data_IF_967066549409
#
_entry.id   IF_967066549409
#
_cell.length_a   1.000
_cell.length_b   1.000
_cell.length_c   1.000
_cell.angle_alpha   90.00
_cell.angle_beta   90.00
_cell.angle_gamma   90.00
#
_symmetry.space_group_name_H-M   'P 1'
#
loop_
_entity.id
_entity.type
_entity.pdbx_description
1 polymer ?
#
# COMPACT_ATOMS: atom_id res chain seq x y z
N UNK A 1 -17.46 -6.98 -13.70
CA UNK A 1 -17.17 -6.02 -12.58
C UNK A 1 -18.02 -5.05 -12.24
N UNK A 2 -18.74 -3.85 -13.00
CA UNK A 2 -19.41 -3.16 -12.66
C UNK A 2 -20.78 -3.16 -12.38
N UNK A 3 -21.42 -4.36 -12.52
CA UNK A 3 -22.56 -4.79 -11.82
C UNK A 3 -22.09 -5.52 -10.45
N UNK A 4 -21.43 -5.81 -9.95
CA UNK A 4 -20.46 -5.60 -8.87
C UNK A 4 -20.55 -4.58 -8.19
N UNK A 5 -19.59 -3.82 -8.26
CA UNK A 5 -19.23 -2.41 -8.17
C UNK A 5 -21.00 -1.55 -7.69
N UNK A 6 -22.23 -1.89 -8.81
CA UNK A 6 -23.23 -0.86 -8.66
C UNK A 6 -23.76 -1.58 -7.06
N UNK A 7 -23.52 -2.52 -7.03
CA UNK A 7 -24.68 -3.09 -5.78
C UNK A 7 -23.28 -2.44 -4.71
N UNK A 8 -22.54 -2.44 -4.42
CA UNK A 8 -21.84 -1.87 -3.46
C UNK A 8 -21.69 -0.82 -3.53
N UNK A 9 -22.09 0.29 -4.44
CA UNK A 9 -22.51 2.10 -4.25
C UNK A 9 -23.60 1.86 -3.94
N UNK A 10 -24.80 1.08 -4.15
CA UNK A 10 -26.18 1.21 -3.73
C UNK A 10 -25.89 0.91 -1.94
N UNK A 11 -24.91 0.14 -1.51
CA UNK A 11 -25.07 0.27 0.13
C UNK A 11 -24.54 1.66 0.45
N UNK A 12 -23.76 2.40 -0.15
CA UNK A 12 -23.35 3.58 0.65
C UNK A 12 -24.36 4.61 0.93
N UNK A 13 -24.68 5.05 2.40
CA UNK A 13 -25.60 6.05 2.29
C UNK A 13 -25.09 7.88 2.66
N UNK A 14 -23.80 7.43 2.21
CA UNK A 14 -22.39 8.92 2.12
C UNK A 14 -22.50 9.59 3.08
N UNK A 15 -23.24 8.93 4.64
CA UNK A 15 -22.72 9.44 5.75
C UNK A 15 -21.46 10.44 6.91
N UNK A 16 -20.71 9.92 5.86
CA UNK A 16 -19.16 10.61 6.05
C UNK A 16 -18.71 9.88 7.32
N UNK A 17 -19.06 8.73 7.85
CA UNK A 17 -18.55 8.12 9.66
C UNK A 17 -16.86 7.68 8.95
N UNK A 18 -16.65 6.99 7.80
CA UNK A 18 -15.43 6.60 7.42
C UNK A 18 -13.93 7.81 6.86
N UNK A 19 -14.79 8.92 7.14
CA UNK A 19 -13.85 9.69 6.99
C UNK A 19 -12.75 10.30 8.38
N UNK A 20 -13.59 9.92 9.78
CA UNK A 20 -12.95 10.00 10.59
C UNK A 20 -12.07 9.05 11.03
N UNK A 21 -12.13 7.89 10.22
CA UNK A 21 -10.72 7.07 10.39
C UNK A 21 -9.89 6.98 9.25
N UNK A 22 -9.99 7.84 8.14
CA UNK A 22 -9.24 8.49 6.98
C UNK A 22 -8.22 9.05 7.48
N UNK A 23 -6.77 8.42 7.37
CA UNK A 23 -5.17 9.05 7.56
C UNK A 23 -5.13 10.02 6.71
N UNK A 24 -5.71 9.89 4.70
CA UNK A 24 -5.35 11.47 4.12
C UNK A 24 -6.50 12.23 4.51
N UNK A 25 -7.64 11.75 5.03
CA UNK A 25 -8.65 12.71 4.99
C UNK A 25 -8.59 13.54 6.12
N UNK A 26 -7.97 12.93 7.51
CA UNK A 26 -7.33 13.74 8.64
C UNK A 26 -6.17 14.82 8.47
N UNK A 27 -5.09 14.47 7.87
CA UNK A 27 -4.21 14.90 7.06
C UNK A 27 -4.17 16.52 6.43
N UNK A 28 -5.10 15.90 5.14
CA UNK A 28 -5.38 16.98 4.07
C UNK A 28 -6.53 17.82 4.31
N UNK A 29 -7.34 16.96 4.73
CA UNK A 29 -8.95 17.72 5.34
C UNK A 29 -9.53 18.40 3.57
N UNK A 30 -9.47 17.50 3.04
CA UNK A 30 -10.23 17.39 1.50
C UNK A 30 -11.25 16.40 1.39
N UNK A 31 -12.31 16.27 1.26
CA UNK A 31 -13.36 15.94 1.46
C UNK A 31 -12.73 14.42 0.16
N UNK A 32 -12.69 15.06 -0.91
CA UNK A 32 -12.05 13.92 -2.08
C UNK A 32 -10.66 13.29 -1.76
N UNK A 33 -10.01 13.71 -0.77
CA UNK A 33 -9.24 12.46 0.21
C UNK A 33 -9.62 11.56 1.06
N UNK A 34 -11.00 11.79 1.28
CA UNK A 34 -11.78 11.20 2.25
C UNK A 34 -12.31 9.57 1.56
N UNK A 35 -12.78 8.37 2.17
CA UNK A 35 -13.34 7.14 1.49
C UNK A 35 -14.93 7.69 0.75
N UNK A 36 -15.38 8.88 1.53
CA UNK A 36 -16.98 9.27 0.86
C UNK A 36 -16.58 10.11 -0.61
N UNK A 37 -15.60 10.61 -0.46
CA UNK A 37 -15.83 11.62 -1.68
C UNK A 37 -14.78 10.36 -2.89
N UNK A 38 -13.68 9.71 -2.33
CA UNK A 38 -13.26 8.55 -3.58
C UNK A 38 -14.73 7.76 -3.95
N UNK A 39 -15.49 7.16 -3.15
CA UNK A 39 -16.13 6.67 -3.55
C UNK A 39 -17.39 7.28 -4.65
N UNK A 40 -17.85 8.38 -4.34
CA UNK A 40 -18.36 9.53 -5.12
C UNK A 40 -17.25 9.56 -6.75
N UNK A 41 -16.50 10.05 -6.83
CA UNK A 41 -15.42 10.08 -7.92
C UNK A 41 -15.18 8.69 -8.35
N UNK A 42 -15.05 7.54 -7.90
CA UNK A 42 -15.29 6.23 -8.42
C UNK A 42 -16.58 5.99 -9.37
N UNK A 43 -17.67 6.45 -8.70
CA UNK A 43 -18.84 6.04 -8.95
C UNK A 43 -18.94 7.06 -10.58
N UNK A 44 -18.99 8.31 -10.25
CA UNK A 44 -19.08 9.28 -11.56
C UNK A 44 -18.45 8.67 -12.33
N UNK A 45 -16.83 7.90 -11.85
CA UNK A 45 -16.09 7.47 -13.48
C UNK A 45 -16.41 6.48 -13.88
N UNK A 46 -17.19 5.69 -13.04
CA UNK A 46 -17.32 4.26 -13.71
C UNK A 46 -19.44 4.12 -14.55
N UNK A 47 -19.91 4.74 -14.35
CA UNK A 47 -21.23 5.28 -14.47
C UNK A 47 -21.05 6.12 -16.38
N UNK A 48 -20.78 6.88 -15.69
CA UNK A 48 -20.72 7.75 -17.43
C UNK A 48 -19.39 7.38 -18.08
N UNK A 49 -18.78 6.05 -17.49
CA UNK A 49 -17.84 6.09 -18.74
C UNK A 49 -16.66 7.12 -18.59
N UNK A 50 -16.23 7.83 -18.17
CA UNK A 50 -15.50 9.41 -18.09
C UNK A 50 -14.16 9.14 -18.02
N UNK A 51 -13.59 9.16 -19.33
CA UNK A 51 -11.45 9.54 -18.83
C UNK A 51 -11.20 10.13 -17.82
N UNK A 52 -10.48 9.15 -17.41
CA UNK A 52 -9.82 9.64 -15.73
C UNK A 52 -9.44 11.28 -15.93
N UNK A 53 -9.51 11.98 -15.07
CA UNK A 53 -8.69 13.12 -14.89
C UNK A 53 -8.02 13.39 -14.09
N UNK A 54 -6.74 14.56 -14.27
CA UNK A 54 -5.52 14.23 -13.26
C UNK A 54 -5.95 14.68 -11.85
N UNK A 55 -7.01 15.34 -11.69
CA UNK A 55 -7.77 15.68 -10.25
C UNK A 55 -8.46 14.41 -9.82
N UNK A 56 -8.89 13.66 -10.84
CA UNK A 56 -9.83 12.00 -10.04
C UNK A 56 -8.31 11.79 -9.75
N UNK A 57 -7.26 11.38 -10.55
CA UNK A 57 -6.71 10.24 -10.38
C UNK A 57 -5.60 10.71 -9.16
N UNK A 58 -4.93 12.06 -8.74
CA UNK A 58 -4.07 12.32 -7.60
C UNK A 58 -5.44 11.96 -6.26
N UNK A 59 -6.29 11.91 -6.38
CA UNK A 59 -7.57 11.54 -5.10
C UNK A 59 -7.32 10.02 -4.88
N UNK A 60 -7.74 9.73 -6.27
CA UNK A 60 -7.76 8.11 -5.76
C UNK A 60 -5.73 7.58 -5.76
N UNK A 61 -5.05 8.07 -5.98
CA UNK A 61 -3.84 7.62 -5.80
C UNK A 61 -2.79 8.27 -4.43
N UNK A 62 -3.71 8.68 -3.70
CA UNK A 62 -3.78 9.25 -2.33
C UNK A 62 -3.77 8.54 -1.62
N UNK A 63 -5.23 7.55 -1.30
CA UNK A 63 -5.62 6.47 -1.00
C UNK A 63 -4.61 5.91 -0.80
N UNK A 64 -4.11 5.45 0.29
CA UNK A 64 -2.83 4.07 1.15
C UNK A 64 -3.33 2.67 1.31
N UNK A 65 -4.67 2.74 0.89
CA UNK A 65 -5.12 1.37 0.75
C UNK A 65 -5.47 0.21 2.11
N UNK A 66 -5.09 1.05 3.27
CA UNK A 66 -5.27 0.64 4.90
C UNK A 66 -6.70 -0.01 5.20
N UNK A 67 -7.66 0.48 4.55
CA UNK A 67 -9.12 0.06 4.60
C UNK A 67 -9.43 0.14 5.88
N UNK A 68 -9.06 1.14 6.73
CA UNK A 68 -9.65 1.64 8.27
C UNK A 68 -10.92 2.11 7.90
N UNK A 69 -11.45 2.33 6.97
CA UNK A 69 -12.89 3.12 6.74
C UNK A 69 -13.98 1.88 6.48
N UNK A 70 -13.11 0.70 6.59
CA UNK A 70 -13.90 -0.50 6.46
C UNK A 70 -14.45 -1.03 7.73
N UNK A 71 -13.93 -0.80 8.60
CA UNK A 71 -14.38 -0.92 10.53
C UNK A 71 -15.56 -0.33 10.74
N UNK A 72 -14.98 1.24 10.39
CA UNK A 72 -16.08 2.13 10.80
C UNK A 72 -17.60 1.99 10.03
N UNK A 73 -17.48 1.51 9.09
CA UNK A 73 -18.97 2.05 7.98
C UNK A 73 -19.95 0.84 8.81
N UNK A 74 -20.89 1.41 9.24
CA UNK A 74 -22.32 0.82 9.19
C UNK A 74 -22.66 0.30 9.21
N UNK A 75 -22.99 0.83 7.10
CA UNK A 75 -23.62 0.16 6.21
C UNK A 75 -22.50 -1.10 5.44
N UNK A 76 -21.63 -0.96 5.68
CA UNK A 76 -20.85 -2.68 5.90
C UNK A 76 -19.98 -2.91 3.97
N UNK A 77 -20.10 -0.79 3.76
CA UNK A 77 -19.60 -0.90 2.07
C UNK A 77 -18.07 -1.64 1.87
N UNK A 78 -18.18 -2.28 1.18
CA UNK A 78 -16.97 -3.15 0.81
C UNK A 78 -15.86 -2.03 -0.27
N UNK A 79 -15.12 -1.16 0.61
CA UNK A 79 -14.43 0.16 0.04
C UNK A 79 -13.31 -0.67 -0.70
N UNK A 80 -12.96 -1.58 -0.19
CA UNK A 80 -11.87 -2.36 -0.75
C UNK A 80 -12.09 -2.75 -2.43
N UNK A 81 -13.16 -3.74 -2.48
CA UNK A 81 -13.47 -3.54 -3.94
C UNK A 81 -13.72 -2.63 -5.11
N UNK A 82 -14.44 -1.18 -4.31
CA UNK A 82 -14.48 0.04 -5.36
C UNK A 82 -13.32 0.58 -5.25
N UNK A 83 -11.90 0.60 -4.81
CA UNK A 83 -11.26 1.31 -4.56
C UNK A 83 -10.18 0.69 -5.70
N UNK A 84 -9.96 -0.94 -5.48
CA UNK A 84 -9.06 -1.78 -6.29
C UNK A 84 -9.72 -1.31 -8.17
N UNK A 85 -11.08 -1.49 -8.35
CA UNK A 85 -12.02 -1.53 -9.10
C UNK A 85 -11.22 -0.15 -10.20
N UNK A 86 -11.51 1.30 -9.28
CA UNK A 86 -11.38 2.84 -9.65
C UNK A 86 -9.71 2.25 -10.01
N UNK A 87 -8.94 1.99 -9.43
CA UNK A 87 -7.58 1.77 -9.70
C UNK A 87 -6.88 1.31 -10.85
N UNK A 88 -7.88 0.08 -11.21
CA UNK A 88 -7.46 -0.68 -12.80
C UNK A 88 -8.00 0.04 -13.88
N UNK A 89 -9.28 0.65 -13.22
CA UNK A 89 -9.99 1.53 -14.67
C UNK A 89 -9.57 2.77 -14.75
N UNK A 90 -8.01 3.31 -14.00
CA UNK A 90 -7.41 4.15 -13.90
C UNK A 90 -6.09 3.58 -14.71
N UNK A 91 -6.00 2.97 -14.89
CA UNK A 91 -4.14 2.15 -15.10
C UNK A 91 -4.34 1.79 -16.72
N UNK A 92 -5.76 1.89 -17.12
CA UNK A 92 -6.73 1.04 -18.03
C UNK A 92 -6.75 2.32 -19.11
N UNK A 93 -7.25 3.64 -18.08
CA UNK A 93 -7.63 4.77 -19.00
C UNK A 93 -7.00 6.08 -19.06
N UNK A 94 -5.51 6.09 -18.31
CA UNK A 94 -4.86 7.43 -18.24
C UNK A 94 -3.34 7.45 -18.20
N UNK A 95 -3.48 7.82 -19.25
CA UNK A 95 -1.93 8.12 -19.54
C UNK A 95 -1.24 9.36 -18.40
N UNK A 96 -0.32 8.17 -17.77
CA UNK A 96 0.43 9.08 -16.88
C UNK A 96 1.66 9.78 -17.28
N UNK A 97 2.07 10.82 -17.23
CA UNK A 97 3.40 11.27 -17.22
C UNK A 97 4.43 10.82 -17.40
N UNK A 98 5.20 11.01 -18.25
CA UNK A 98 6.45 9.99 -18.37
C UNK A 98 7.14 10.06 -16.92
N UNK A 99 7.35 10.92 -16.12
CA UNK A 99 9.06 11.13 -15.04
C UNK A 99 7.92 9.58 -14.23
N UNK A 100 6.62 10.02 -13.87
CA UNK A 100 5.35 9.02 -12.81
C UNK A 100 5.71 7.29 -13.29
N UNK A 101 5.31 7.60 -14.62
CA UNK A 101 5.32 5.95 -15.01
C UNK A 101 7.24 5.64 -14.78
N UNK A 102 8.12 6.46 -15.05
CA UNK A 102 9.37 6.45 -14.73
C UNK A 102 9.50 5.64 -13.30
N UNK A 103 9.38 6.42 -12.17
CA UNK A 103 8.90 6.54 -11.08
C UNK A 103 8.11 5.03 -10.83
N UNK A 104 7.27 4.45 -10.76
CA UNK A 104 6.78 3.53 -11.18
C UNK A 104 7.25 2.11 -10.96
N UNK A 105 7.76 2.45 -12.55
CA UNK A 105 8.42 1.35 -13.09
C UNK A 105 9.89 0.75 -12.57
N UNK A 106 10.63 1.68 -11.87
CA UNK A 106 11.98 1.91 -11.08
C UNK A 106 11.31 0.99 -9.75
N UNK A 107 10.34 1.84 -9.48
CA UNK A 107 10.09 1.40 -7.74
C UNK A 107 9.53 -0.51 -7.84
N UNK A 108 8.64 -0.51 -9.17
CA UNK A 108 8.14 -2.42 -9.22
C UNK A 108 9.27 -3.36 -9.01
N UNK A 109 10.56 -2.49 -10.03
CA UNK A 109 11.57 -3.62 -10.26
C UNK A 109 12.64 -3.22 -8.55
N UNK A 110 13.25 -2.45 -8.20
CA UNK A 110 13.76 -2.04 -7.14
C UNK A 110 13.14 -3.13 -5.47
N UNK A 111 11.91 -2.46 -5.29
CA UNK A 111 10.98 -2.71 -3.91
C UNK A 111 11.27 -4.50 -4.05
N UNK A 112 10.37 -5.07 -4.98
CA UNK A 112 10.74 -6.90 -4.96
C UNK A 112 12.37 -7.54 -4.89
N UNK A 113 12.68 -6.81 -5.33
CA UNK A 113 14.23 -7.39 -5.31
C UNK A 113 15.10 -6.85 -3.99
N UNK A 114 15.49 -7.79 -3.04
CA UNK A 114 16.52 -7.54 -1.86
C UNK A 114 17.82 -7.61 -2.15
N UNK A 115 17.98 -7.27 -3.20
CA UNK A 115 19.82 -6.95 -4.29
C UNK A 115 19.80 -5.25 -4.48
N UNK A 116 19.01 -5.28 -5.54
CA UNK A 116 18.93 -4.21 -5.60
C UNK A 116 17.94 -2.95 -4.55
N UNK A 117 17.34 -2.97 -4.06
CA UNK A 117 16.59 -2.11 -2.54
C UNK A 117 18.16 -2.19 -1.89
N UNK A 118 19.04 -2.97 -1.16
CA UNK A 118 19.92 -2.79 -0.65
C UNK A 118 21.52 -1.85 -1.45
N UNK A 119 21.05 -2.06 -2.79
CA UNK A 119 22.52 -1.47 -3.46
C UNK A 119 21.56 0.60 -3.43
N UNK A 120 20.06 0.59 -3.51
CA UNK A 120 19.20 2.14 -3.63
C UNK A 120 19.64 2.71 -2.31
N UNK A 121 19.61 1.65 -1.50
CA UNK A 121 19.43 2.18 -0.14
C UNK A 121 21.14 2.48 0.45
N UNK A 122 21.59 2.08 -0.17
CA UNK A 122 23.36 2.65 -0.02
C UNK A 122 23.81 3.69 -0.94
N UNK A 123 23.34 3.85 -1.91
CA UNK A 123 23.32 4.93 -2.72
C UNK A 123 22.55 6.03 -2.62
N UNK A 124 21.29 5.85 -2.19
CA UNK A 124 21.01 7.27 -0.90
C UNK A 124 21.58 7.40 0.14
N UNK A 125 21.89 6.29 1.02
CA UNK A 125 23.32 6.88 2.04
C UNK A 125 24.39 7.74 1.94
N UNK A 126 25.08 7.38 0.33
CA UNK A 126 26.27 7.89 -0.21
C UNK A 126 25.36 9.49 -0.59
N UNK A 127 24.26 9.50 -1.28
CA UNK A 127 23.81 11.11 -1.66
C UNK A 127 23.29 12.05 -0.50
N UNK A 128 23.19 11.58 0.68
CA UNK A 128 22.77 12.27 1.77
C UNK A 128 23.59 13.99 1.63
N UNK A 129 24.61 13.76 1.27
CA UNK A 129 25.50 15.42 1.60
C UNK A 129 25.36 16.21 0.33
N UNK A 130 24.78 15.69 -0.77
CA UNK A 130 24.12 16.85 -1.84
C UNK A 130 22.51 16.70 -2.15
N UNK A 131 21.84 16.12 -1.04
CA UNK A 131 20.27 15.58 -1.68
C UNK A 131 19.59 17.00 -1.68
N UNK A 132 20.14 18.40 -1.09
CA UNK A 132 19.74 19.84 -1.27
C UNK A 132 19.45 20.08 -2.79
N UNK A 133 20.17 19.43 -3.42
CA UNK A 133 20.02 18.80 -5.30
C UNK A 133 18.68 18.55 -5.93
N UNK A 134 17.99 17.76 -5.09
CA UNK A 134 17.14 16.73 -5.47
C UNK A 134 15.76 17.56 -5.38
N UNK A 135 14.72 17.31 -6.36
CA UNK A 135 13.39 17.68 -6.36
C UNK A 135 12.83 17.40 -4.96
N UNK A 136 12.08 18.36 -4.00
CA UNK A 136 11.03 17.80 -2.97
C UNK A 136 10.71 16.18 -3.14
N UNK A 137 9.81 15.82 -4.21
CA UNK A 137 9.62 14.49 -3.88
C UNK A 137 10.50 13.19 -3.98
N UNK A 138 12.09 13.33 -4.41
CA UNK A 138 13.25 12.59 -4.29
C UNK A 138 13.69 12.75 -2.99
N UNK A 139 13.70 13.87 -2.53
CA UNK A 139 14.34 14.10 -1.30
C UNK A 139 13.29 13.39 -0.38
N UNK A 140 12.13 13.48 0.07
CA UNK A 140 10.83 12.84 0.73
C UNK A 140 11.00 11.47 0.40
N UNK A 141 11.17 11.03 -0.67
CA UNK A 141 11.74 9.75 -0.99
C UNK A 141 13.27 8.61 0.04
N UNK A 142 13.70 9.71 -0.25
CA UNK A 142 15.37 9.53 0.47
C UNK A 142 15.17 9.51 1.73
N UNK A 143 14.65 10.03 2.18
CA UNK A 143 14.35 10.18 4.10
C UNK A 143 13.53 9.18 4.47
N UNK A 144 12.36 8.71 3.77
CA UNK A 144 12.02 7.20 4.08
C UNK A 144 12.56 5.95 4.07
N UNK A 145 14.21 5.94 3.61
CA UNK A 145 14.82 4.91 3.52
C UNK A 145 15.70 4.73 4.88
N UNK A 146 15.79 3.52 4.89
CA UNK A 146 16.52 3.14 6.37
C UNK A 146 18.43 3.36 6.15
N UNK A 147 18.54 4.03 6.95
CA UNK A 147 20.13 4.37 7.33
C UNK A 147 20.95 3.31 8.02
N UNK A 148 20.34 2.22 8.30
CA UNK A 148 21.00 0.76 8.53
C UNK A 148 20.47 -0.21 8.35
N UNK A 149 20.95 -1.18 8.01
CA UNK A 149 19.77 -2.51 8.06
C UNK A 149 20.43 -3.23 9.22
N UNK A 150 19.42 -3.85 9.97
CA UNK A 150 19.20 -4.92 10.93
C UNK A 150 19.73 -6.08 10.75
N UNK A 151 20.75 -6.72 11.44
CA UNK A 151 21.27 -7.78 11.50
C UNK A 151 20.35 -8.72 11.45
N UNK A 152 20.24 -9.95 10.32
CA UNK A 152 19.43 -10.96 10.15
C UNK A 152 19.44 -12.07 11.56
N UNK A 153 18.91 -12.51 12.53
CA UNK A 153 19.80 -12.80 13.66
C UNK A 153 18.87 -14.65 12.68
N UNK A 154 17.81 -14.78 12.25
CA UNK A 154 17.41 -16.03 11.70
C UNK A 154 17.80 -16.18 10.22
N UNK A 155 18.54 -17.17 9.93
CA UNK A 155 18.94 -17.60 8.15
C UNK A 155 17.14 -18.26 7.93
N UNK A 156 16.99 -17.47 6.59
CA UNK A 156 15.71 -17.88 6.20
C UNK A 156 15.63 -19.09 5.76
N UNK A 157 15.26 -19.76 6.21
CA UNK A 157 14.92 -21.40 5.67
C UNK A 157 13.75 -20.87 5.24
N UNK A 158 13.28 -21.62 4.40
CA UNK A 158 12.17 -22.31 3.45
C UNK A 158 11.16 -22.94 4.51
N UNK A 159 11.65 -23.56 5.30
CA UNK A 159 10.81 -24.72 6.42
C UNK A 159 11.35 -24.19 7.49
N UNK A 160 10.32 -23.79 8.50
CA UNK A 160 10.53 -24.12 10.25
C UNK A 160 10.06 -25.14 10.99
N UNK A 161 10.67 -26.20 11.59
CA UNK A 161 10.14 -27.42 12.21
C UNK A 161 10.07 -26.87 13.62
N UNK A 162 9.01 -27.07 14.13
CA UNK A 162 8.56 -27.62 15.74
C UNK A 162 9.68 -28.18 16.49
N UNK A 163 10.18 -28.23 17.35
CA UNK A 163 11.00 -29.11 18.14
C UNK A 163 10.22 -29.88 19.31
N UNK A 164 10.17 -31.02 19.37
CA UNK A 164 9.46 -31.63 20.20
C UNK A 164 8.06 -31.40 20.83
N UNK A 165 7.23 -31.08 19.69
CA UNK A 165 5.84 -30.83 19.67
C UNK A 165 4.88 -31.88 18.42
N UNK A 166 3.76 -32.24 18.49
CA UNK A 166 3.11 -32.76 17.74
C UNK A 166 2.51 -31.63 16.81
N UNK A 167 2.72 -31.48 15.20
CA UNK A 167 2.47 -30.84 14.50
C UNK A 167 0.97 -30.99 14.20
N UNK A 168 0.54 -29.74 14.47
CA UNK A 168 -0.56 -29.83 14.40
C UNK A 168 -1.70 -29.26 13.02
N UNK A 169 -0.60 -28.52 12.21
CA UNK A 169 -0.77 -27.34 10.81
C UNK A 169 0.73 -27.09 10.51
N UNK A 170 0.32 -26.89 8.97
CA UNK A 170 1.22 -26.06 8.31
C UNK A 170 0.68 -24.43 7.63
N UNK A 171 1.29 -24.00 8.17
CA UNK A 171 0.97 -22.71 7.54
C UNK A 171 2.17 -21.87 6.90
N UNK A 172 2.00 -21.46 5.83
CA UNK A 172 2.53 -20.14 5.14
C UNK A 172 2.44 -19.18 5.58
N UNK A 173 4.04 -18.64 5.76
CA UNK A 173 3.91 -16.62 6.11
C UNK A 173 4.32 -16.29 4.60
N UNK A 174 4.10 -15.62 4.41
CA UNK A 174 3.35 -13.93 3.19
C UNK A 174 4.63 -12.90 3.85
N UNK A 175 5.81 -13.03 3.19
CA UNK A 175 6.73 -12.25 3.80
C UNK A 175 7.04 -10.88 3.13
N UNK A 176 6.99 -9.31 3.83
CA UNK A 176 6.75 -8.23 2.90
C UNK A 176 8.39 -8.05 1.93
N UNK A 177 8.32 -7.48 1.05
CA UNK A 177 8.89 -7.02 -0.07
C UNK A 177 10.24 -7.02 0.81
N UNK A 178 9.46 -5.17 1.47
CA UNK A 178 10.58 -4.61 1.58
C UNK A 178 10.91 -4.93 3.84
N UNK A 179 9.85 -5.47 4.10
CA UNK A 179 9.90 -5.50 5.39
C UNK A 179 11.14 -6.66 5.76
N UNK A 180 11.20 -7.77 5.17
CA UNK A 180 12.09 -8.49 5.31
C UNK A 180 13.61 -8.39 5.19
N UNK A 181 13.88 -6.67 4.88
CA UNK A 181 15.36 -5.97 5.06
C UNK A 181 15.00 -4.86 5.83
N UNK A 182 14.07 -4.22 6.34
CA UNK A 182 13.77 -3.29 7.05
C UNK A 182 13.36 -3.62 8.72
N UNK A 183 12.83 -4.67 8.46
CA UNK A 183 12.42 -5.24 10.21
C UNK A 183 12.59 -6.79 9.83
N UNK A 184 13.60 -7.46 9.80
CA UNK A 184 13.65 -8.88 10.13
C UNK A 184 13.31 -9.39 10.68
N UNK A 185 13.18 -8.55 12.51
CA UNK A 185 12.71 -8.76 13.27
C UNK A 185 10.93 -9.06 13.31
N UNK A 186 10.33 -9.04 12.76
CA UNK A 186 9.08 -8.96 12.88
C UNK A 186 8.53 -10.09 12.44
N UNK A 187 9.10 -10.78 11.42
CA UNK A 187 9.11 -12.20 10.34
C UNK A 187 9.63 -13.39 11.68
N UNK A 188 10.60 -13.21 12.81
CA UNK A 188 11.26 -13.76 13.47
C UNK A 188 10.50 -14.01 14.66
N UNK A 189 9.85 -13.02 15.48
CA UNK A 189 8.77 -13.21 16.25
C UNK A 189 7.93 -13.93 15.61
N UNK A 190 7.53 -13.70 14.85
CA UNK A 190 6.24 -14.60 13.84
C UNK A 190 6.51 -15.97 13.85
N UNK A 191 7.33 -15.98 13.31
CA UNK A 191 7.42 -17.38 13.28
C UNK A 191 7.69 -18.21 14.95
N UNK A 192 8.87 -17.86 15.68
CA UNK A 192 9.15 -18.19 16.96
C UNK A 192 7.48 -17.99 17.58
N UNK A 193 6.87 -17.36 17.81
CA UNK A 193 5.37 -17.24 18.21
C UNK A 193 4.65 -18.05 17.64
N UNK A 194 4.63 -18.72 15.96
CA UNK A 194 3.68 -20.07 15.42
C UNK A 194 4.25 -21.24 15.90
N UNK A 195 6.00 -21.27 16.38
CA UNK A 195 6.63 -22.72 16.82
C UNK A 195 6.51 -22.85 18.16
N UNK A 196 5.88 -21.45 19.03
CA UNK A 196 6.04 -21.82 20.28
C UNK A 196 4.67 -21.81 20.93
N UNK A 197 3.67 -21.57 20.69
CA UNK A 197 1.86 -21.78 20.98
C UNK A 197 1.12 -23.00 21.09
N UNK A 198 2.36 -24.30 20.06
CA UNK A 198 1.39 -25.27 19.74
C UNK A 198 2.23 -26.64 20.17
#
# INVERSE_FOLDING_TARGET
>A
DNASSDKIFKKCVHCGMCNATCPTHQILGDELDGPRGRIYLIKDMLENEKKPTSKVVKHIDRCLSCYSCMTTCPAGVNYMHIIDHGKKYIEKNYERPFFDRAIRKFLSVVLPNTGYFRLASLLVKLSKPVQFLFPSKIKDMMSLMPTSFPKKTIKQKEIYKVSGKKIVSRVALLTGCVQKEISPQINEATVRLRSEEH
#
